data_IF_044227497078
#
_entry.id   IF_044227497078
#
_cell.length_a   1.000
_cell.length_b   1.000
_cell.length_c   1.000
_cell.angle_alpha   90.00
_cell.angle_beta   90.00
_cell.angle_gamma   90.00
#
_symmetry.space_group_name_H-M   'P 1'
#
loop_
_entity.id
_entity.type
_entity.pdbx_description
1 polymer ?
#
# COMPACT_ATOMS: atom_id res chain seq x y z
N UNK A 1 0.44 -0.49 -27.82
CA UNK A 1 1.39 -0.73 -26.18
C UNK A 1 2.21 -1.96 -26.68
N UNK A 2 1.53 -3.60 -26.73
CA UNK A 2 2.36 -4.46 -27.22
C UNK A 2 3.35 -4.38 -28.18
N UNK A 3 2.94 -3.14 -29.30
CA UNK A 3 3.45 -3.00 -30.43
C UNK A 3 4.87 -2.65 -30.06
N UNK A 4 4.69 -1.45 -29.09
CA UNK A 4 5.66 -0.89 -28.99
C UNK A 4 7.22 -1.90 -27.90
N UNK A 5 6.44 -3.03 -27.19
CA UNK A 5 7.17 -4.12 -26.56
C UNK A 5 7.97 -4.50 -27.63
N UNK A 6 7.23 -5.04 -28.55
CA UNK A 6 7.92 -6.01 -29.56
C UNK A 6 8.92 -5.09 -30.31
N UNK A 7 9.01 -4.03 -30.39
CA UNK A 7 10.04 -2.74 -31.42
C UNK A 7 10.83 -3.07 -30.19
N UNK A 8 11.26 -2.95 -28.77
CA UNK A 8 11.76 -2.95 -27.92
C UNK A 8 12.66 -4.09 -27.76
N UNK A 9 11.76 -5.53 -28.15
CA UNK A 9 12.74 -6.83 -28.13
C UNK A 9 13.82 -7.00 -29.21
N UNK A 10 13.17 -6.26 -30.47
CA UNK A 10 13.57 -6.79 -31.90
C UNK A 10 15.11 -5.35 -31.28
N UNK A 11 14.21 -4.54 -31.40
CA UNK A 11 15.97 -3.41 -31.30
C UNK A 11 16.99 -4.08 -29.98
N UNK A 12 16.34 -4.84 -29.12
CA UNK A 12 18.09 -4.91 -28.34
C UNK A 12 18.45 -6.54 -28.82
N UNK A 13 17.59 -7.41 -29.46
CA UNK A 13 18.10 -8.41 -30.36
C UNK A 13 19.20 -8.33 -31.48
N UNK A 14 18.14 -6.80 -32.47
CA UNK A 14 19.66 -6.69 -33.12
C UNK A 14 20.61 -5.32 -32.71
N UNK A 15 20.70 -4.91 -31.40
CA UNK A 15 21.52 -4.24 -30.23
C UNK A 15 21.29 -2.21 -31.37
N UNK A 16 20.31 -2.39 -32.32
CA UNK A 16 19.73 -1.08 -32.84
C UNK A 16 20.09 0.05 -32.09
N UNK A 17 21.08 1.27 -32.39
CA UNK A 17 21.14 2.01 -31.27
C UNK A 17 20.20 3.37 -31.66
N UNK A 18 19.63 3.52 -32.58
CA UNK A 18 18.32 4.46 -33.03
C UNK A 18 16.35 3.41 -32.99
N UNK A 19 15.89 3.96 -32.18
CA UNK A 19 14.29 3.48 -32.14
C UNK A 19 14.23 3.66 -33.72
N UNK A 20 13.61 3.11 -34.67
CA UNK A 20 12.64 2.71 -35.93
C UNK A 20 11.93 4.32 -35.82
N UNK A 21 12.07 4.64 -37.37
CA UNK A 21 10.60 5.97 -37.90
C UNK A 21 9.44 5.49 -37.34
N UNK A 22 9.09 4.16 -37.73
CA UNK A 22 7.66 3.59 -37.59
C UNK A 22 6.93 3.32 -36.29
N UNK A 23 8.08 2.72 -35.09
CA UNK A 23 8.43 2.62 -33.99
C UNK A 23 6.75 3.25 -33.15
N UNK A 24 5.63 2.55 -32.69
CA UNK A 24 4.98 3.25 -32.06
C UNK A 24 4.49 4.19 -31.32
N UNK A 25 3.97 5.27 -31.30
CA UNK A 25 3.74 6.20 -30.32
C UNK A 25 2.18 6.66 -29.57
N UNK A 26 1.57 5.54 -30.51
CA UNK A 26 0.19 6.25 -29.44
C UNK A 26 0.33 5.98 -28.08
N UNK A 27 1.35 5.15 -27.32
CA UNK A 27 0.95 4.58 -25.47
C UNK A 27 1.21 6.04 -24.92
N UNK A 28 2.52 6.78 -25.75
CA UNK A 28 3.23 8.21 -25.22
C UNK A 28 2.12 8.98 -24.36
N UNK A 29 1.97 9.03 -23.20
CA UNK A 29 1.71 9.96 -22.15
C UNK A 29 1.70 11.54 -22.54
N UNK A 30 1.20 12.45 -22.63
CA UNK A 30 1.01 13.94 -22.72
C UNK A 30 2.79 14.65 -21.56
N UNK A 31 3.01 14.07 -20.89
CA UNK A 31 4.12 13.79 -19.89
C UNK A 31 5.64 13.79 -20.61
N UNK A 32 5.55 12.31 -21.21
CA UNK A 32 6.52 12.04 -22.09
C UNK A 32 7.20 12.58 -23.32
N UNK A 33 6.12 13.17 -23.99
CA UNK A 33 5.98 13.61 -25.33
C UNK A 33 7.29 14.40 -25.54
N UNK A 34 7.48 15.41 -24.38
CA UNK A 34 9.06 16.16 -24.78
C UNK A 34 10.38 15.76 -24.52
N UNK A 35 10.42 14.62 -23.93
CA UNK A 35 11.68 13.97 -23.67
C UNK A 35 11.74 12.84 -24.71
N UNK A 36 10.68 11.95 -24.99
CA UNK A 36 10.67 10.91 -25.82
C UNK A 36 10.80 11.57 -27.36
N UNK A 37 10.10 12.53 -27.75
CA UNK A 37 9.97 13.02 -29.44
C UNK A 37 11.22 14.54 -28.97
N UNK A 38 12.14 14.13 -29.87
CA UNK A 38 13.03 14.93 -30.18
C UNK A 38 13.08 15.71 -31.67
N UNK A 39 13.75 16.60 -31.88
CA UNK A 39 13.53 17.34 -33.25
C UNK A 39 14.41 16.39 -33.96
N UNK A 40 15.62 15.28 -33.51
CA UNK A 40 16.76 14.66 -34.29
C UNK A 40 15.70 13.41 -34.44
N UNK A 41 14.51 12.88 -34.20
CA UNK A 41 14.15 11.81 -33.92
C UNK A 41 13.62 11.16 -32.24
N UNK A 42 13.19 9.86 -32.23
CA UNK A 42 13.08 9.30 -31.05
C UNK A 42 13.79 9.18 -30.17
N UNK A 43 14.26 9.56 -28.67
CA UNK A 43 15.07 9.10 -27.85
C UNK A 43 15.35 7.51 -27.59
N UNK A 44 16.28 6.91 -27.33
CA UNK A 44 16.46 5.58 -27.03
C UNK A 44 15.84 5.44 -25.71
N UNK A 45 16.24 5.93 -24.77
CA UNK A 45 16.43 5.89 -23.42
C UNK A 45 15.41 6.25 -22.72
N UNK A 46 14.81 7.45 -23.31
CA UNK A 46 13.38 8.07 -22.88
C UNK A 46 12.42 6.89 -23.66
N UNK A 47 12.33 6.68 -24.79
CA UNK A 47 11.51 5.49 -25.48
C UNK A 47 11.18 4.16 -24.44
N UNK A 48 12.24 3.66 -24.48
CA UNK A 48 12.61 2.59 -23.58
C UNK A 48 12.28 2.61 -21.93
N UNK A 49 12.54 3.91 -21.45
CA UNK A 49 11.41 4.09 -19.94
C UNK A 49 10.41 4.38 -19.88
N UNK A 50 9.83 5.09 -21.02
CA UNK A 50 8.46 5.24 -21.35
C UNK A 50 7.31 4.30 -21.58
N UNK A 51 7.81 3.21 -22.60
CA UNK A 51 7.42 1.79 -22.63
C UNK A 51 7.36 1.16 -21.44
N UNK A 52 8.43 1.00 -20.56
CA UNK A 52 8.44 0.14 -19.67
C UNK A 52 7.68 0.72 -18.06
N UNK A 53 7.74 1.96 -17.76
CA UNK A 53 6.71 2.71 -17.52
C UNK A 53 5.43 2.93 -17.81
N UNK A 54 5.07 3.14 -18.88
CA UNK A 54 3.75 2.69 -19.32
C UNK A 54 3.29 1.06 -19.16
N UNK A 55 4.10 0.11 -19.52
CA UNK A 55 3.71 -0.88 -19.41
C UNK A 55 3.34 -1.69 -17.79
N UNK A 56 4.17 -1.27 -16.60
CA UNK A 56 4.27 -1.49 -15.58
C UNK A 56 2.76 -0.51 -15.03
N UNK A 57 2.24 0.54 -15.52
CA UNK A 57 1.12 0.99 -15.48
C UNK A 57 -0.21 0.28 -15.81
N UNK A 58 -0.15 -0.20 -17.20
CA UNK A 58 -1.31 -0.93 -17.49
C UNK A 58 -1.26 -2.39 -17.04
N UNK A 59 0.01 -2.99 -16.52
CA UNK A 59 -0.56 -4.09 -15.21
C UNK A 59 -0.83 -3.74 -14.23
N UNK A 60 -0.65 -2.79 -13.78
CA UNK A 60 -1.70 -2.15 -12.97
C UNK A 60 -3.10 -1.72 -12.73
N UNK A 61 -2.97 -1.17 -13.89
CA UNK A 61 -4.44 -0.65 -13.77
C UNK A 61 -5.49 -2.03 -14.64
N UNK A 62 -4.88 -3.06 -14.50
CA UNK A 62 -5.59 -4.55 -15.80
C UNK A 62 -5.77 -4.02 -17.02
N UNK A 63 -5.74 -3.31 -17.28
CA UNK A 63 -5.40 -2.81 -19.09
C UNK A 63 -4.64 -3.78 -20.05
N UNK A 64 -3.82 -4.51 -19.37
CA UNK A 64 -2.83 -5.33 -19.83
C UNK A 64 -2.67 -6.92 -18.73
N UNK A 65 -2.83 -7.97 -18.91
CA UNK A 65 -2.83 -9.39 -18.60
C UNK A 65 -1.82 -9.85 -18.81
N UNK A 66 -1.43 -10.96 -17.91
CA UNK A 66 -0.48 -12.02 -18.25
C UNK A 66 -1.23 -13.38 -17.78
N UNK A 67 -0.77 -14.29 -19.30
CA UNK A 67 -1.82 -15.41 -18.71
C UNK A 67 -1.33 -16.34 -18.19
N UNK A 68 -1.57 -16.72 -16.90
CA UNK A 68 -1.41 -17.87 -16.03
C UNK A 68 -0.34 -17.10 -14.70
N UNK A 69 -0.39 -15.82 -15.25
CA UNK A 69 -0.19 -14.88 -13.59
C UNK A 69 -1.18 -15.32 -12.64
N UNK A 70 -0.66 -14.58 -11.20
CA UNK A 70 -1.78 -14.92 -10.51
C UNK A 70 -1.75 -13.51 -10.10
N UNK A 71 -0.36 -12.78 -10.03
CA UNK A 71 -0.77 -11.64 -10.09
C UNK A 71 -1.31 -10.20 -10.75
N UNK A 72 -0.96 -10.80 -12.45
CA UNK A 72 -1.85 -10.15 -13.05
C UNK A 72 -2.73 -10.73 -14.00
N UNK A 73 -3.82 -11.31 -13.24
CA UNK A 73 -4.92 -11.93 -14.23
C UNK A 73 -5.86 -10.65 -15.04
N UNK A 74 -6.87 -11.48 -15.68
CA UNK A 74 -7.72 -10.70 -16.40
C UNK A 74 -8.48 -10.16 -15.65
N UNK A 75 -9.11 -9.36 -16.03
CA UNK A 75 -9.84 -8.36 -15.03
C UNK A 75 -11.51 -8.94 -15.13
N UNK A 76 -11.58 -9.21 -16.30
CA UNK A 76 -12.84 -9.78 -16.58
C UNK A 76 -12.93 -10.64 -15.98
N UNK A 77 -12.14 -12.49 -15.62
CA UNK A 77 -12.11 -13.16 -14.78
C UNK A 77 -12.72 -12.89 -13.50
N UNK A 78 -12.58 -11.73 -12.99
CA UNK A 78 -12.94 -11.17 -11.67
C UNK A 78 -14.62 -10.89 -11.57
N UNK A 79 -14.77 -10.61 -12.79
CA UNK A 79 -16.62 -10.22 -12.83
C UNK A 79 -17.17 -11.36 -13.24
N UNK A 80 -18.26 -10.84 -12.97
CA UNK A 80 -19.62 -12.16 -13.39
C UNK A 80 -19.96 -11.69 -14.68
N UNK A 81 -19.81 -13.22 -15.84
CA UNK A 81 -20.31 -13.02 -16.89
C UNK A 81 -21.24 -12.73 -17.45
N UNK A 82 -21.52 -11.90 -18.62
CA UNK A 82 -22.06 -10.46 -18.76
C UNK A 82 -23.81 -11.78 -19.10
N UNK A 83 -23.79 -12.63 -19.37
CA UNK A 83 -25.08 -13.40 -19.85
C UNK A 83 -25.80 -14.48 -18.47
N UNK A 84 -24.44 -14.39 -17.56
CA UNK A 84 -24.96 -15.33 -15.93
C UNK A 84 -25.50 -13.65 -15.10
N UNK A 85 -24.87 -12.75 -15.70
CA UNK A 85 -25.21 -11.51 -14.68
C UNK A 85 -26.96 -11.13 -15.53
N UNK A 86 -26.66 -11.41 -16.89
CA UNK A 86 -28.52 -10.85 -17.42
C UNK A 86 -29.80 -11.91 -16.93
N UNK A 87 -29.13 -13.32 -16.75
CA UNK A 87 -30.06 -14.28 -15.99
C UNK A 87 -30.54 -13.64 -14.97
N UNK A 88 -29.34 -13.54 -14.11
CA UNK A 88 -29.40 -13.36 -12.46
C UNK A 88 -30.63 -11.92 -11.96
N UNK A 89 -30.63 -10.94 -13.39
CA UNK A 89 -31.11 -9.63 -13.17
C UNK A 89 -32.82 -10.11 -13.25
N UNK A 90 -32.66 -10.75 -14.67
CA UNK A 90 -34.05 -11.38 -15.00
C UNK A 90 -34.92 -11.93 -14.00
N UNK A 91 -34.06 -13.13 -13.22
CA UNK A 91 -34.73 -14.13 -11.91
C UNK A 91 -34.79 -13.08 -11.03
N UNK A 92 -34.23 -11.46 -10.93
CA UNK A 92 -34.07 -10.95 -9.32
C UNK A 92 -33.43 -11.59 -8.31
N UNK A 93 -32.59 -12.30 -8.66
CA UNK A 93 -31.63 -13.37 -7.61
C UNK A 93 -30.56 -12.95 -7.64
N UNK A 94 -30.19 -11.28 -7.62
CA UNK A 94 -28.66 -10.54 -7.60
C UNK A 94 -28.61 -10.84 -5.82
N UNK A 95 -27.53 -11.44 -5.55
CA UNK A 95 -27.36 -11.43 -4.19
C UNK A 95 -26.95 -9.99 -3.79
N UNK A 96 -27.51 -8.91 -3.43
CA UNK A 96 -27.37 -7.76 -3.39
C UNK A 96 -28.24 -7.36 -2.05
N UNK A 97 -28.08 -7.24 -1.17
CA UNK A 97 -28.69 -6.70 0.23
C UNK A 97 -29.33 -5.20 -0.07
N UNK A 98 -29.10 -4.87 -1.26
CA UNK A 98 -30.06 -3.09 -1.37
C UNK A 98 -31.01 -3.57 -2.81
N UNK A 99 -31.40 -2.60 -3.12
CA UNK A 99 -32.86 -2.40 -3.90
C UNK A 99 -32.01 -1.78 -5.02
N UNK A 100 -31.96 -3.09 -5.98
CA UNK A 100 -31.46 -2.68 -7.72
C UNK A 100 -31.53 -2.20 -8.51
N UNK A 101 -32.64 -1.14 -8.30
CA UNK A 101 -33.16 -0.23 -8.77
C UNK A 101 -32.31 1.18 -8.53
N UNK A 102 -31.05 1.69 -8.81
CA UNK A 102 -30.86 2.54 -8.91
C UNK A 102 -31.67 4.16 -8.60
N UNK A 103 -32.37 4.58 -9.36
CA UNK A 103 -33.09 5.31 -8.87
C UNK A 103 -33.55 5.58 -7.71
N UNK A 104 -34.59 4.46 -7.14
CA UNK A 104 -35.14 4.34 -5.89
C UNK A 104 -33.99 4.59 -4.86
N UNK A 105 -32.72 3.74 -5.01
CA UNK A 105 -31.52 3.41 -3.86
C UNK A 105 -31.35 4.54 -4.02
N UNK A 106 -30.56 5.44 -4.77
CA UNK A 106 -30.34 6.87 -4.52
C UNK A 106 -31.17 7.85 -3.81
N UNK A 107 -32.58 7.69 -4.37
CA UNK A 107 -33.79 8.48 -3.51
C UNK A 107 -33.62 8.31 -1.75
N UNK A 108 -34.17 6.75 -1.52
CA UNK A 108 -33.75 6.51 -0.24
C UNK A 108 -32.57 6.52 0.79
N UNK A 109 -31.18 6.97 0.06
CA UNK A 109 -30.00 7.33 0.22
C UNK A 109 -29.50 8.89 0.33
N UNK A 110 -30.05 9.48 -0.75
CA UNK A 110 -30.04 11.04 -0.21
C UNK A 110 -31.44 11.40 0.80
N UNK A 111 -32.59 10.72 1.14
CA UNK A 111 -33.36 10.92 2.35
C UNK A 111 -32.81 10.68 3.10
N UNK A 112 -32.22 9.90 3.47
CA UNK A 112 -31.70 9.09 4.98
C UNK A 112 -30.22 10.32 4.79
N UNK A 113 -29.52 10.24 4.44
CA UNK A 113 -28.83 11.78 4.39
C UNK A 113 -29.17 12.82 4.86
N UNK A 114 -30.27 13.25 4.12
CA UNK A 114 -31.18 14.54 4.68
C UNK A 114 -31.67 14.67 6.04
N UNK A 115 -32.18 13.49 6.65
CA UNK A 115 -32.75 12.85 7.95
C UNK A 115 -31.52 13.33 9.24
N UNK A 116 -30.40 12.85 8.56
CA UNK A 116 -29.40 12.30 9.78
C UNK A 116 -29.02 13.49 9.77
N UNK A 117 -28.44 14.27 8.42
CA UNK A 117 -27.94 15.66 8.61
C UNK A 117 -28.82 16.54 9.69
N UNK A 118 -30.13 16.71 9.28
CA UNK A 118 -31.06 17.52 10.10
C UNK A 118 -31.03 17.45 11.90
N UNK A 119 -30.83 15.56 12.12
CA UNK A 119 -30.65 15.12 13.30
C UNK A 119 -29.50 15.48 14.20
N UNK A 120 -28.10 15.41 13.01
CA UNK A 120 -26.73 16.11 13.45
C UNK A 120 -27.07 17.20 13.88
N UNK A 121 -27.18 18.35 13.06
CA UNK A 121 -27.64 19.61 13.37
C UNK A 121 -28.30 19.95 14.43
N UNK A 122 -29.47 19.33 14.32
CA UNK A 122 -30.14 19.74 15.91
C UNK A 122 -29.26 19.30 17.31
N UNK A 123 -28.26 18.19 16.76
CA UNK A 123 -28.04 17.90 18.18
C UNK A 123 -26.47 18.87 18.28
N UNK A 124 -25.87 19.11 17.31
CA UNK A 124 -24.61 20.09 17.20
C UNK A 124 -24.95 21.43 17.97
N UNK A 125 -26.21 22.10 17.51
CA UNK A 125 -26.56 23.03 18.07
C UNK A 125 -26.89 23.04 19.84
N UNK A 126 -27.32 22.00 20.08
CA UNK A 126 -27.78 21.72 21.92
C UNK A 126 -26.80 20.61 22.57
N UNK A 127 -25.45 20.82 21.66
CA UNK A 127 -24.32 20.30 22.31
C UNK A 127 -24.52 18.92 22.70
N UNK A 128 -25.28 18.11 22.24
CA UNK A 128 -25.71 16.66 22.73
C UNK A 128 -25.42 15.54 21.55
N UNK A 129 -24.41 16.28 20.84
CA UNK A 129 -23.59 15.20 19.85
C UNK A 129 -23.06 13.95 20.55
N UNK A 130 -23.34 12.46 20.42
CA UNK A 130 -22.73 11.38 20.97
C UNK A 130 -21.33 11.47 20.73
N UNK A 131 -20.41 10.95 21.64
CA UNK A 131 -19.31 11.20 21.05
C UNK A 131 -18.47 12.16 20.32
N UNK A 132 -18.84 13.57 19.90
CA UNK A 132 -18.21 14.60 19.70
C UNK A 132 -18.53 16.32 19.72
N UNK A 133 -17.92 17.15 19.89
CA UNK A 133 -18.20 18.36 20.06
C UNK A 133 -17.73 19.13 18.76
N UNK A 134 -18.76 20.12 18.62
CA UNK A 134 -17.95 21.29 17.78
C UNK A 134 -17.80 22.34 18.32
N UNK A 135 -16.77 22.49 18.00
CA UNK A 135 -16.10 24.20 18.65
C UNK A 135 -15.61 24.85 17.27
N UNK A 136 -15.33 25.93 17.67
CA UNK A 136 -14.72 27.36 16.39
C UNK A 136 -13.61 26.60 16.03
N UNK A 137 -12.99 26.12 16.73
CA UNK A 137 -11.71 24.73 15.59
C UNK A 137 -11.60 23.74 15.08
N UNK A 138 -13.26 23.16 15.26
CA UNK A 138 -13.83 22.39 14.28
C UNK A 138 -14.82 21.32 14.87
N UNK A 139 -14.56 20.08 14.20
CA UNK A 139 -14.67 18.43 15.17
C UNK A 139 -14.00 18.55 16.05
N UNK A 140 -14.60 17.82 16.95
CA UNK A 140 -13.71 17.26 18.01
C UNK A 140 -14.68 16.03 18.45
N UNK A 141 -13.86 14.94 17.66
CA UNK A 141 -14.41 13.24 18.13
C UNK A 141 -13.81 12.98 18.98
N UNK A 142 -14.51 12.28 20.90
CA UNK A 142 -14.31 11.78 21.94
C UNK A 142 -13.55 10.16 21.24
N UNK A 143 -12.29 10.41 21.66
CA UNK A 143 -11.54 8.72 21.10
C UNK A 143 -12.43 7.61 22.29
N UNK A 144 -12.77 6.83 21.86
CA UNK A 144 -13.48 5.29 21.77
C UNK A 144 -12.58 4.91 23.12
N UNK A 145 -13.47 4.65 24.29
CA UNK A 145 -13.36 4.16 25.59
C UNK A 145 -13.48 2.78 25.08
N UNK A 146 -11.86 2.23 26.06
CA UNK A 146 -11.62 0.35 25.47
C UNK A 146 -12.64 -0.02 26.28
N UNK A 147 -13.85 -0.73 25.94
CA UNK A 147 -14.57 -1.53 25.70
C UNK A 147 -14.68 -3.04 26.65
N UNK A 148 -13.19 -2.90 27.45
CA UNK A 148 -12.62 -3.69 28.20
C UNK A 148 -12.98 -3.97 29.44
N UNK A 149 -13.69 -5.78 29.32
CA UNK A 149 -13.77 -5.88 30.86
C UNK A 149 -13.28 -6.02 31.59
N UNK A 150 -13.86 -5.69 33.52
CA UNK A 150 -13.31 -5.16 34.04
C UNK A 150 -12.29 -6.29 34.73
N UNK A 151 -12.72 -8.12 34.65
CA UNK A 151 -12.29 -8.96 34.44
C UNK A 151 -11.30 -9.62 33.38
N UNK A 152 -11.32 -9.03 32.51
CA UNK A 152 -10.43 -8.87 31.12
C UNK A 152 -8.87 -7.92 31.54
N UNK A 153 -8.88 -6.96 32.34
CA UNK A 153 -8.33 -5.85 32.88
C UNK A 153 -7.75 -6.65 33.48
N UNK A 154 -7.91 -7.21 34.36
CA UNK A 154 -7.22 -8.16 35.82
C UNK A 154 -6.58 -9.21 35.39
N UNK A 155 -7.08 -9.65 34.64
CA UNK A 155 -6.63 -10.73 34.23
C UNK A 155 -4.67 -10.07 33.02
N UNK A 156 -4.93 -9.00 32.45
CA UNK A 156 -4.14 -8.66 31.63
C UNK A 156 -3.05 -8.21 32.68
N UNK A 157 -3.25 -7.42 33.71
CA UNK A 157 -2.48 -7.08 35.03
C UNK A 157 -1.67 -8.12 35.38
N UNK A 158 -2.01 -9.34 35.75
CA UNK A 158 -1.94 -10.12 36.59
C UNK A 158 -0.73 -10.77 35.48
N UNK A 159 -1.13 -11.00 34.22
CA UNK A 159 -0.52 -12.11 33.35
C UNK A 159 1.02 -11.01 32.74
N UNK A 160 0.84 -9.65 32.84
CA UNK A 160 1.63 -8.98 32.46
C UNK A 160 2.90 -8.56 33.43
N UNK A 161 2.03 -8.58 35.10
CA UNK A 161 3.41 -8.99 36.33
C UNK A 161 4.24 -10.15 35.95
N UNK A 162 3.68 -11.07 35.63
CA UNK A 162 4.69 -12.65 35.17
C UNK A 162 5.84 -12.49 33.88
N UNK A 163 5.29 -11.46 33.72
CA UNK A 163 6.53 -11.27 31.88
C UNK A 163 7.46 -10.23 32.47
N UNK A 164 9.09 -10.39 31.88
CA UNK A 164 9.97 -9.46 31.94
C UNK A 164 9.85 -8.54 31.43
N UNK A 165 9.92 -7.47 31.63
CA UNK A 165 10.40 -6.16 31.22
C UNK A 165 11.48 -5.88 30.20
N UNK A 166 11.58 -6.79 29.25
CA UNK A 166 12.32 -6.82 28.02
C UNK A 166 12.24 -5.36 26.83
N UNK A 167 12.89 -4.75 26.52
CA UNK A 167 13.45 -3.87 25.30
C UNK A 167 12.61 -4.23 24.04
N UNK A 168 11.62 -3.98 23.23
CA UNK A 168 11.47 -4.63 22.42
C UNK A 168 12.41 -4.99 21.53
N UNK A 169 13.45 -3.96 21.38
CA UNK A 169 14.53 -4.09 20.17
C UNK A 169 15.28 -4.84 20.33
N UNK A 170 15.33 -5.69 21.67
CA UNK A 170 15.80 -6.96 22.03
C UNK A 170 15.46 -8.35 22.11
N UNK A 171 13.83 -8.28 22.04
CA UNK A 171 13.08 -9.32 21.62
C UNK A 171 13.34 -9.37 19.57
N UNK A 172 13.53 -8.48 19.14
CA UNK A 172 13.94 -8.08 17.93
C UNK A 172 14.68 -8.82 17.00
N UNK A 173 15.68 -8.61 18.73
CA UNK A 173 17.27 -9.16 17.91
C UNK A 173 17.15 -10.70 17.69
N UNK A 174 16.37 -11.36 19.21
CA UNK A 174 16.61 -12.81 19.34
C UNK A 174 15.41 -13.51 18.25
N UNK A 175 14.40 -12.76 17.73
CA UNK A 175 14.02 -12.86 16.77
C UNK A 175 14.36 -13.23 15.40
N UNK A 176 15.47 -12.07 15.19
CA UNK A 176 16.47 -11.79 14.13
C UNK A 176 17.34 -13.11 14.25
N UNK A 177 17.57 -13.37 15.33
CA UNK A 177 19.12 -14.64 15.52
C UNK A 177 18.16 -15.62 14.64
N UNK A 178 16.67 -16.15 15.28
CA UNK A 178 16.26 -16.99 14.57
C UNK A 178 15.68 -17.20 12.92
N UNK A 179 15.66 -16.22 13.38
CA UNK A 179 15.08 -16.01 11.38
C UNK A 179 15.86 -15.72 10.56
N UNK A 180 16.53 -14.84 11.25
CA UNK A 180 18.11 -14.10 10.18
C UNK A 180 17.48 -13.19 8.90
N UNK A 181 16.29 -12.66 9.68
CA UNK A 181 15.27 -11.44 8.64
C UNK A 181 16.47 -10.35 8.04
N UNK A 182 17.07 -9.62 9.25
CA UNK A 182 17.82 -8.50 8.76
C UNK A 182 18.91 -8.57 7.52
N UNK A 183 19.50 -9.93 6.86
CA UNK A 183 20.07 -10.23 6.23
C UNK A 183 19.39 -8.97 5.00
N UNK A 184 18.18 -9.31 4.87
CA UNK A 184 17.12 -8.62 3.55
C UNK A 184 17.47 -7.04 3.59
N UNK A 185 17.80 -6.49 4.27
CA UNK A 185 17.76 -4.93 4.48
C UNK A 185 19.30 -4.48 4.26
N UNK A 186 19.83 -5.16 3.11
CA UNK A 186 20.79 -4.32 2.11
C UNK A 186 21.06 -3.07 2.15
N UNK A 187 22.16 -2.62 1.82
CA UNK A 187 22.39 -1.30 1.51
C UNK A 187 22.22 -1.29 0.04
N UNK A 188 21.64 0.02 -0.32
CA UNK A 188 20.87 -0.03 -1.61
C UNK A 188 22.24 0.05 -3.33
N UNK A 189 23.39 0.96 -2.80
CA UNK A 189 24.11 0.51 -3.44
C UNK A 189 25.52 -0.57 -3.90
N UNK A 190 25.64 -1.60 -2.81
CA UNK A 190 26.68 -2.26 -2.72
C UNK A 190 26.09 -3.68 -1.67
N UNK A 191 24.72 -3.45 -1.70
CA UNK A 191 23.86 -4.77 -0.88
C UNK A 191 24.61 -5.49 0.09
N UNK A 192 25.35 -4.41 0.89
CA UNK A 192 25.71 -4.82 2.24
C UNK A 192 24.83 -4.67 3.40
N UNK A 193 24.92 -5.95 3.94
CA UNK A 193 24.15 -5.65 5.83
C UNK A 193 24.51 -4.35 6.38
N UNK A 194 23.11 -4.28 6.97
CA UNK A 194 23.52 -2.82 7.88
C UNK A 194 24.62 -3.39 9.18
N UNK A 195 25.12 -2.54 9.68
CA UNK A 195 26.52 -2.75 10.50
C UNK A 195 26.07 -2.68 11.66
N UNK A 196 25.05 -1.88 12.53
CA UNK A 196 24.56 -1.41 13.56
C UNK A 196 22.77 -2.26 13.26
N UNK A 197 23.05 -3.50 13.85
CA UNK A 197 21.69 -4.07 14.23
C UNK A 197 20.23 -3.11 14.79
N UNK A 198 20.87 -3.01 16.29
CA UNK A 198 20.16 -1.76 17.03
C UNK A 198 19.64 -0.63 16.04
N UNK A 199 20.35 -0.39 15.50
CA UNK A 199 20.12 0.84 14.85
C UNK A 199 18.60 0.75 13.63
N UNK A 200 19.08 -0.71 12.75
CA UNK A 200 18.10 -1.39 11.74
C UNK A 200 17.05 -1.28 12.46
N UNK A 201 16.73 -2.42 13.81
CA UNK A 201 15.29 -2.54 14.09
C UNK A 201 15.12 -1.33 14.88
N UNK A 202 15.42 -0.18 15.50
CA UNK A 202 14.88 0.92 16.13
C UNK A 202 14.15 1.56 14.70
N UNK A 203 14.70 1.75 13.27
CA UNK A 203 14.22 2.25 12.44
C UNK A 203 12.60 1.25 11.95
N UNK A 204 13.12 -0.24 11.78
CA UNK A 204 11.62 -1.18 11.59
C UNK A 204 10.50 -1.01 12.38
N UNK A 205 10.72 -0.87 13.68
CA UNK A 205 10.07 -1.17 14.85
C UNK A 205 9.44 0.73 14.55
N UNK A 206 9.61 2.04 14.73
CA UNK A 206 9.44 2.95 14.50
C UNK A 206 8.63 2.95 12.89
N UNK A 207 8.70 2.71 12.34
CA UNK A 207 7.70 2.41 11.21
C UNK A 207 6.74 1.26 11.40
N UNK A 208 6.89 0.07 11.53
CA UNK A 208 6.20 -0.64 12.03
C UNK A 208 4.65 -0.42 13.05
N UNK A 209 4.78 0.42 13.72
CA UNK A 209 4.02 1.08 15.08
C UNK A 209 3.91 2.16 14.94
N UNK A 210 3.92 3.08 13.57
CA UNK A 210 3.42 4.45 13.46
C UNK A 210 3.80 5.56 14.25
N UNK A 211 4.67 5.01 14.62
CA UNK A 211 5.37 5.94 16.06
C UNK A 211 6.46 7.22 15.22
N UNK A 212 7.19 6.57 14.05
CA UNK A 212 8.03 7.45 13.19
C UNK A 212 9.08 8.04 13.97
N UNK A 213 10.42 8.21 13.31
CA UNK A 213 11.46 7.92 12.92
C UNK A 213 11.83 9.35 14.33
N UNK A 214 11.32 10.43 14.59
CA UNK A 214 11.85 11.73 15.22
C UNK A 214 11.13 11.12 16.93
N UNK A 215 9.95 10.61 17.07
CA UNK A 215 9.78 10.11 18.16
C UNK A 215 10.50 8.33 19.01
N UNK A 216 10.69 7.76 17.73
CA UNK A 216 11.72 6.90 17.98
C UNK A 216 13.28 7.44 18.49
N UNK A 217 13.62 8.26 18.14
CA UNK A 217 15.36 9.40 18.05
C UNK A 217 14.52 9.60 19.54
N UNK A 218 13.77 10.45 20.48
CA UNK A 218 13.61 10.97 21.45
C UNK A 218 13.56 9.76 22.78
N UNK A 219 12.71 8.88 22.41
CA UNK A 219 12.14 7.39 23.31
C UNK A 219 13.56 6.89 23.49
N UNK A 220 14.37 6.87 22.41
CA UNK A 220 15.80 5.89 22.55
C UNK A 220 16.98 6.40 22.98
N UNK A 221 17.65 6.43 24.12
CA UNK A 221 18.57 6.26 24.03
C UNK A 221 19.76 6.13 23.50
N UNK A 222 20.42 7.67 22.88
CA UNK A 222 21.85 7.26 22.37
C UNK A 222 21.53 7.32 20.32
N UNK A 223 20.16 7.20 19.82
CA UNK A 223 19.63 7.01 18.63
C UNK A 223 19.44 9.00 18.43
N UNK A 224 19.59 9.28 17.43
CA UNK A 224 19.16 10.44 16.39
C UNK A 224 18.34 10.54 15.07
N UNK A 225 17.64 11.25 14.83
CA UNK A 225 16.59 11.51 13.91
C UNK A 225 17.85 11.16 12.51
N UNK A 226 19.13 11.48 12.57
CA UNK A 226 19.48 11.78 11.39
C UNK A 226 20.28 9.95 11.18
N UNK A 227 20.68 9.43 12.44
CA UNK A 227 20.69 8.17 12.33
C UNK A 227 19.97 7.24 11.20
N UNK A 228 18.55 7.53 12.55
CA UNK A 228 17.39 6.39 11.78
C UNK A 228 17.09 6.90 10.43
N UNK A 229 17.10 7.88 9.92
CA UNK A 229 16.76 8.43 8.68
C UNK A 229 17.78 8.16 7.74
N UNK A 230 18.69 8.35 7.58
CA UNK A 230 19.91 7.98 6.91
C UNK A 230 19.70 6.31 6.63
N UNK A 231 19.55 5.66 8.03
CA UNK A 231 19.74 3.86 7.99
C UNK A 231 18.47 3.80 6.82
N UNK A 232 17.26 3.84 7.03
CA UNK A 232 15.74 4.02 6.67
C UNK A 232 16.07 4.30 4.97
N UNK A 233 16.99 5.48 4.72
CA UNK A 233 16.99 5.78 3.53
C UNK A 233 17.91 4.73 2.47
N UNK A 234 18.68 4.20 2.93
CA UNK A 234 19.59 3.19 2.40
C UNK A 234 19.20 1.77 2.32
N UNK A 235 18.67 1.46 3.85
CA UNK A 235 18.13 -0.16 3.93
C UNK A 235 16.98 -0.43 3.82
N UNK A 236 16.23 0.27 3.84
CA UNK A 236 14.47 0.04 3.94
C UNK A 236 13.76 0.64 2.79
N UNK A 237 13.25 -0.66 2.39
CA UNK A 237 12.64 -0.77 1.01
C UNK A 237 10.95 -1.52 1.02
N UNK A 238 9.91 -1.00 0.51
CA UNK A 238 9.16 -2.32 0.08
C UNK A 238 9.89 -3.64 -0.06
N UNK A 239 10.97 -3.68 -1.18
CA UNK A 239 11.63 -4.98 -1.37
C UNK A 239 12.14 -5.57 -0.40
N UNK A 240 12.85 -5.01 0.55
CA UNK A 240 13.79 -5.79 1.75
C UNK A 240 12.38 -6.17 2.54
N UNK A 241 11.41 -5.40 2.63
CA UNK A 241 10.47 -6.12 3.90
C UNK A 241 9.91 -7.45 3.12
N UNK A 242 9.20 -7.33 2.13
CA UNK A 242 9.13 -8.55 0.98
C UNK A 242 9.81 -9.54 1.20
N UNK A 243 11.27 -9.61 1.19
CA UNK A 243 11.99 -10.13 1.15
C UNK A 243 12.24 -10.95 2.29
N UNK A 244 12.47 -10.07 3.77
CA UNK A 244 12.48 -10.63 4.69
C UNK A 244 10.96 -11.30 5.63
N UNK A 245 10.03 -11.74 5.05
CA UNK A 245 8.76 -12.35 5.25
C UNK A 245 9.11 -13.77 4.76
N UNK A 246 9.15 -15.04 5.35
CA UNK A 246 9.27 -16.43 5.11
C UNK A 246 8.13 -16.54 4.17
N UNK A 247 8.50 -17.56 3.72
CA UNK A 247 7.47 -17.98 2.60
C UNK A 247 6.82 -18.82 3.39
N UNK A 248 5.83 -18.99 3.27
CA UNK A 248 4.53 -19.98 4.18
C UNK A 248 5.26 -21.28 3.56
N UNK A 249 5.88 -21.87 4.50
CA UNK A 249 6.52 -23.42 4.21
C UNK A 249 8.14 -23.28 5.18
N UNK A 250 8.66 -22.03 5.26
CA UNK A 250 9.86 -22.70 5.90
C UNK A 250 10.73 -22.17 7.05
N UNK A 251 9.03 -21.77 8.17
CA UNK A 251 9.41 -21.80 9.42
C UNK A 251 9.84 -23.25 10.47
N UNK A 252 10.95 -23.51 10.32
CA UNK A 252 11.07 -24.78 11.31
C UNK A 252 11.86 -24.15 12.46
N UNK A 253 11.23 -24.78 13.15
CA UNK A 253 11.68 -24.23 15.02
C UNK A 253 13.39 -24.37 15.24
#
# INVERSE_FOLDING_TARGET
MLAAVQTLREMNADNLRKVPADAPTAFIKPRWKPLVITPEGLDRKFYEICALSELKNALRSGDIWVKGSRQFRDFDDYLLPAEKFAALKREQALPLAINPNSDQYLEERLQLLDEQLATVTRLAKDNELPDAILTESGLKITPLDAAVPDRAQALIDQTSQLLPRIKITELLMDVDDWTGFSRHFTHLKDGAEAKDRTLLLSAILGDAINLGLTKMAESSPGLTYAKLSWLQAWHIRDETYSGSVPAEGEMTP
#
